data_IF_297428135174
#
_entry.id   IF_297428135174
#
_cell.length_a   1.000
_cell.length_b   1.000
_cell.length_c   1.000
_cell.angle_alpha   90.00
_cell.angle_beta   90.00
_cell.angle_gamma   90.00
#
_symmetry.space_group_name_H-M   'P 1'
#
loop_
_entity.id
_entity.type
_entity.pdbx_description
1 polymer ?
#
# COMPACT_ATOMS: atom_id res chain seq x y z
N UNK A 1 -4.38 17.91 -4.59
CA UNK A 1 -4.19 16.99 -3.46
C UNK A 1 -5.52 17.52 -2.57
N UNK A 2 -5.45 16.76 -1.64
CA UNK A 2 -6.93 16.99 -0.88
C UNK A 2 -6.39 17.20 0.18
N UNK A 3 -7.09 18.07 1.15
CA UNK A 3 -6.58 18.51 2.78
C UNK A 3 -6.02 17.41 3.32
N UNK A 4 -5.13 17.54 4.30
CA UNK A 4 -4.72 16.51 5.34
C UNK A 4 -4.41 15.56 4.02
N UNK A 5 -4.22 15.43 2.79
CA UNK A 5 -3.50 14.43 1.98
C UNK A 5 -2.05 13.86 2.88
N UNK A 6 -1.46 13.31 3.28
CA UNK A 6 0.02 13.13 4.16
C UNK A 6 0.81 12.86 2.70
N UNK A 7 0.87 12.73 1.71
CA UNK A 7 1.62 12.80 0.61
C UNK A 7 1.35 13.14 -1.13
N UNK A 8 2.17 12.64 -2.09
CA UNK A 8 2.07 12.19 -3.81
C UNK A 8 1.94 10.63 -3.62
N UNK A 9 0.98 9.69 -3.75
CA UNK A 9 0.99 8.56 -3.83
C UNK A 9 1.25 8.19 -5.19
N UNK A 10 2.07 7.13 -5.16
CA UNK A 10 2.40 6.34 -6.76
C UNK A 10 2.33 5.33 -6.71
N UNK A 11 2.23 4.33 -8.04
CA UNK A 11 2.57 2.89 -8.25
C UNK A 11 2.98 2.67 -8.81
N UNK A 12 4.30 1.49 -9.35
CA UNK A 12 4.91 1.21 -10.65
C UNK A 12 4.76 -0.28 -10.62
N UNK A 13 4.96 -0.43 -11.93
CA UNK A 13 4.65 -1.76 -12.76
C UNK A 13 4.47 -1.80 -13.88
N UNK A 14 4.28 -3.04 -15.02
CA UNK A 14 4.65 -3.16 -16.26
C UNK A 14 4.01 -2.16 -17.07
N UNK A 15 2.89 -1.98 -16.67
CA UNK A 15 1.67 -1.52 -17.91
C UNK A 15 0.62 -0.52 -17.07
N UNK A 16 0.01 0.31 -17.79
CA UNK A 16 -0.76 1.25 -17.52
C UNK A 16 -2.13 0.55 -16.73
N UNK A 17 -2.26 -0.86 -17.73
CA UNK A 17 -3.28 -1.65 -17.09
C UNK A 17 -3.24 -2.45 -16.19
N UNK A 18 -2.07 -2.61 -15.86
CA UNK A 18 -1.62 -3.39 -14.12
C UNK A 18 -1.69 -2.62 -13.14
N UNK A 19 -1.16 -1.86 -13.37
CA UNK A 19 -1.47 -0.61 -12.21
C UNK A 19 -2.15 -0.14 -11.98
N UNK A 20 -2.97 0.05 -12.84
CA UNK A 20 -4.68 0.86 -12.97
C UNK A 20 -5.30 0.23 -12.23
N UNK A 21 -4.84 -1.34 -12.05
CA UNK A 21 -6.19 -3.02 -12.04
C UNK A 21 -5.73 -3.47 -10.58
N UNK A 22 -4.78 -2.63 -9.84
CA UNK A 22 -4.03 -2.90 -8.75
C UNK A 22 -4.35 -3.06 -7.58
N UNK A 23 -5.04 -4.07 -6.32
CA UNK A 23 -5.53 -4.36 -5.34
C UNK A 23 -5.12 -2.98 -4.36
N UNK A 24 -3.27 -2.78 -4.40
CA UNK A 24 -3.08 -1.84 -4.02
C UNK A 24 -3.91 -0.35 -3.79
N UNK A 25 -4.61 -0.48 -4.82
CA UNK A 25 -4.90 1.35 -5.55
C UNK A 25 -6.85 1.23 -4.42
N UNK A 26 -7.27 0.37 -4.33
CA UNK A 26 -8.66 -0.03 -4.03
C UNK A 26 -9.32 0.97 -3.02
N UNK A 27 -8.67 1.26 -1.93
CA UNK A 27 -8.57 2.36 -0.91
C UNK A 27 -8.71 3.78 -1.08
N UNK A 28 -7.77 3.90 -2.04
CA UNK A 28 -7.06 5.16 -2.54
C UNK A 28 -8.05 5.28 -3.53
N UNK A 29 -8.42 4.88 -4.31
CA UNK A 29 -9.62 5.18 -5.07
C UNK A 29 -11.06 5.44 -4.66
N UNK A 30 -11.28 5.03 -3.62
CA UNK A 30 -12.74 4.86 -2.90
C UNK A 30 -12.08 6.31 -2.37
N UNK A 31 -11.66 6.68 -1.84
CA UNK A 31 -11.23 7.82 -0.82
C UNK A 31 -11.14 8.90 -1.87
N UNK A 32 -10.60 8.66 -3.28
CA UNK A 32 -11.04 9.46 -4.20
C UNK A 32 -9.54 10.43 -4.13
N UNK A 33 -8.22 9.38 -3.77
CA UNK A 33 -6.74 9.90 -4.11
C UNK A 33 -6.76 10.14 -5.35
N UNK A 34 -5.35 10.89 -5.60
CA UNK A 34 -5.24 10.88 -6.82
C UNK A 34 -3.65 9.33 -6.89
N UNK A 35 -3.26 8.80 -7.84
CA UNK A 35 -2.29 8.29 -7.60
C UNK A 35 -1.07 8.25 -9.05
N UNK A 36 -0.33 8.20 -9.10
CA UNK A 36 0.63 8.27 -9.70
C UNK A 36 0.96 6.98 -10.66
N UNK A 37 0.54 6.85 -11.86
CA UNK A 37 0.95 4.92 -12.61
C UNK A 37 2.47 5.84 -13.08
N UNK A 38 3.33 5.03 -12.91
CA UNK A 38 4.48 5.05 -13.20
C UNK A 38 4.99 3.79 -13.66
N UNK A 39 5.15 3.67 -14.58
CA UNK A 39 5.27 2.32 -15.84
C UNK A 39 6.16 2.52 -16.65
N UNK A 40 7.27 2.84 -16.69
CA UNK A 40 8.76 2.53 -17.61
C UNK A 40 9.93 2.69 -16.27
N UNK A 41 10.45 1.47 -16.85
CA UNK A 41 11.46 0.96 -15.87
C UNK A 41 12.62 1.92 -14.97
N UNK A 42 12.46 2.55 -16.22
CA UNK A 42 13.46 4.11 -15.51
C UNK A 42 12.86 4.58 -13.73
N UNK A 43 11.52 5.05 -13.66
CA UNK A 43 10.42 5.32 -12.74
C UNK A 43 10.82 4.66 -11.48
N UNK A 44 11.10 3.12 -11.35
CA UNK A 44 11.50 2.44 -10.06
C UNK A 44 12.97 2.69 -9.49
N UNK A 45 13.92 3.47 -10.28
CA UNK A 45 14.97 3.95 -9.60
C UNK A 45 14.88 5.74 -9.72
N UNK A 46 13.99 6.47 -10.03
CA UNK A 46 14.09 7.62 -10.08
C UNK A 46 13.37 7.90 -8.57
N UNK A 47 12.24 7.00 -7.83
CA UNK A 47 11.64 7.41 -6.93
C UNK A 47 12.38 7.02 -5.90
N UNK A 48 13.24 6.12 -5.74
CA UNK A 48 14.11 5.93 -4.70
C UNK A 48 14.72 7.07 -4.47
N UNK A 49 15.34 8.30 -5.07
CA UNK A 49 16.30 9.13 -4.80
C UNK A 49 15.02 10.32 -5.20
N UNK A 50 13.88 11.04 -5.78
CA UNK A 50 12.76 11.43 -5.51
C UNK A 50 12.28 11.16 -4.31
N UNK A 51 12.72 11.60 -3.00
CA UNK A 51 11.76 11.12 -1.54
C UNK A 51 10.57 12.26 -1.12
N UNK A 52 10.54 13.52 -1.50
CA UNK A 52 9.75 14.53 -2.17
C UNK A 52 9.90 15.09 -2.97
N UNK A 53 8.35 16.12 -3.41
CA UNK A 53 8.12 16.91 -4.32
C UNK A 53 7.56 18.54 -3.81
N UNK A 54 7.95 19.49 -3.88
CA UNK A 54 7.01 20.95 -3.10
C UNK A 54 6.81 20.12 -1.64
N UNK A 55 7.54 20.14 -1.14
CA UNK A 55 7.16 19.36 0.79
C UNK A 55 6.43 18.33 0.42
N UNK A 56 6.48 17.43 -0.46
CA UNK A 56 5.48 16.59 -0.40
C UNK A 56 6.05 15.14 -0.40
N UNK A 57 6.01 14.13 0.68
CA UNK A 57 6.62 12.93 0.30
C UNK A 57 5.93 12.20 -0.46
N UNK A 58 6.60 11.37 -1.04
CA UNK A 58 6.18 10.16 -2.23
C UNK A 58 5.81 9.06 -1.17
N UNK A 59 4.83 8.20 -1.47
CA UNK A 59 4.26 7.19 -0.93
C UNK A 59 3.61 6.51 -1.76
N UNK A 60 4.59 5.06 -1.90
CA UNK A 60 4.41 3.91 -2.46
C UNK A 60 3.30 3.20 -2.25
N UNK A 61 2.47 2.76 -2.76
CA UNK A 61 0.66 2.10 -2.57
C UNK A 61 1.50 0.81 -2.78
N UNK A 62 2.76 -0.29 -3.06
CA UNK A 62 3.33 -1.34 -2.84
C UNK A 62 4.27 -1.75 -1.76
N UNK A 63 4.83 -0.36 -0.84
CA UNK A 63 5.11 -0.76 0.08
C UNK A 63 4.42 -0.52 1.40
N UNK A 64 5.25 -1.41 2.86
CA UNK A 64 4.53 -0.53 3.99
C UNK A 64 4.88 0.87 4.27
N UNK A 65 3.85 1.49 5.23
CA UNK A 65 3.66 2.35 5.36
C UNK A 65 2.80 3.18 4.74
N UNK A 66 1.82 2.80 3.77
CA UNK A 66 1.14 3.39 3.08
C UNK A 66 -0.42 4.10 3.83
N UNK A 67 -0.12 5.55 4.55
CA UNK A 67 -0.54 6.14 5.37
C UNK A 67 -1.88 6.87 4.41
N UNK A 68 -2.67 6.74 5.05
CA UNK A 68 -3.88 7.96 4.50
C UNK A 68 -4.33 8.49 5.52
N UNK A 69 -5.39 9.78 4.93
CA UNK A 69 -6.02 10.37 6.18
C UNK A 69 -7.80 9.27 6.51
N UNK A 70 -7.22 9.34 8.32
CA UNK A 70 -8.61 8.38 8.87
C UNK A 70 -8.97 9.24 9.54
N UNK A 71 -10.61 9.06 9.36
CA UNK A 71 -11.46 9.29 10.78
C UNK A 71 -11.45 8.46 11.48
N UNK A 72 -11.73 9.13 13.41
CA UNK A 72 -11.74 8.50 14.33
C UNK A 72 -12.60 6.73 14.49
N UNK A 73 -13.71 6.78 13.64
CA UNK A 73 -14.29 5.93 13.23
C UNK A 73 -13.68 4.47 12.52
N UNK A 74 -13.07 5.19 11.10
CA UNK A 74 -12.04 4.21 10.53
C UNK A 74 -11.49 3.56 11.15
N UNK A 75 -10.61 4.74 12.38
CA UNK A 75 -9.43 3.84 13.29
C UNK A 75 -9.85 2.43 13.85
N UNK A 76 -11.29 2.96 14.77
CA UNK A 76 -11.68 2.21 15.81
C UNK A 76 -12.48 0.88 15.15
N UNK A 77 -12.58 0.93 14.20
CA UNK A 77 -13.08 -0.48 13.24
C UNK A 77 -12.12 -1.01 12.95
N UNK A 78 -10.66 -0.25 12.39
CA UNK A 78 -9.32 -0.97 12.15
C UNK A 78 -9.24 -1.87 13.41
N UNK A 79 -9.27 -0.97 14.57
CA UNK A 79 -8.13 -1.83 16.04
C UNK A 79 -9.47 -3.11 16.28
N UNK A 80 -10.34 -2.93 15.52
CA UNK A 80 -11.37 -4.05 16.01
C UNK A 80 -11.19 -4.90 15.52
N UNK A 81 -11.01 -4.86 14.12
CA UNK A 81 -11.07 -5.89 13.08
C UNK A 81 -9.62 -6.54 13.19
N UNK A 82 -8.09 -6.02 13.69
CA UNK A 82 -7.29 -6.64 14.16
C UNK A 82 -7.31 -7.05 15.27
N UNK A 83 -7.92 -6.75 16.32
CA UNK A 83 -8.62 -7.39 17.47
C UNK A 83 -9.26 -8.83 16.82
N UNK A 84 -9.85 -8.69 16.23
CA UNK A 84 -11.19 -10.00 15.69
C UNK A 84 -10.56 -11.01 14.89
N UNK A 85 -9.74 -10.53 13.85
CA UNK A 85 -8.73 -12.05 13.08
C UNK A 85 -7.45 -11.81 13.48
N UNK A 86 -6.86 -11.56 15.14
CA UNK A 86 -5.29 -11.41 15.60
C UNK A 86 -4.80 -13.58 15.06
N UNK A 87 -6.24 -13.99 15.65
CA UNK A 87 -5.79 -15.53 15.81
C UNK A 87 -5.80 -16.39 14.32
N UNK A 88 -6.31 -15.36 13.33
CA UNK A 88 -6.65 -15.59 12.05
C UNK A 88 -5.28 -15.33 11.41
N UNK A 89 -4.43 -14.46 11.39
CA UNK A 89 -3.16 -14.21 11.17
C UNK A 89 -2.11 -14.82 11.69
N UNK A 90 -2.20 -14.91 12.88
CA UNK A 90 -1.31 -15.98 13.25
C UNK A 90 -1.16 -17.52 12.91
N UNK A 91 -2.63 -17.72 12.61
CA UNK A 91 -2.63 -19.09 11.75
C UNK A 91 -2.33 -19.06 10.24
N UNK A 92 -2.20 -18.22 9.76
CA UNK A 92 -1.77 -18.05 8.26
C UNK A 92 -0.45 -17.56 8.16
N UNK A 93 0.19 -17.23 9.24
CA UNK A 93 1.36 -16.74 9.62
C UNK A 93 2.14 -18.32 9.44
N UNK A 94 1.34 -18.90 10.34
CA UNK A 94 2.12 -20.34 11.08
C UNK A 94 1.91 -21.58 10.11
N UNK A 95 0.75 -21.32 8.61
CA UNK A 95 1.00 -22.31 7.19
C UNK A 95 1.64 -21.62 6.66
N UNK A 96 2.13 -20.35 6.56
CA UNK A 96 3.02 -19.99 5.27
C UNK A 96 4.83 -19.70 5.94
N UNK A 97 4.85 -20.29 6.85
CA UNK A 97 5.92 -20.22 7.80
C UNK A 97 6.67 -19.03 6.93
N UNK A 98 7.98 -19.92 6.52
CA UNK A 98 9.22 -18.95 5.61
C UNK A 98 9.08 -18.10 4.36
N UNK A 99 7.47 -18.31 3.80
CA UNK A 99 7.11 -17.77 2.42
C UNK A 99 6.68 -16.64 2.85
N UNK A 100 6.45 -16.14 4.08
CA UNK A 100 5.53 -14.69 4.84
C UNK A 100 6.56 -14.37 5.52
N UNK A 101 7.15 -12.81 5.75
CA UNK A 101 7.27 -12.02 6.85
C UNK A 101 6.36 -11.52 8.25
N UNK A 102 5.25 -11.47 7.71
CA UNK A 102 4.12 -11.53 8.53
C UNK A 102 2.77 -11.15 8.32
N UNK A 103 1.95 -11.42 8.63
CA UNK A 103 0.51 -11.45 7.85
C UNK A 103 -0.09 -10.73 9.10
N UNK A 104 -0.63 -9.08 8.57
CA UNK A 104 -1.32 -7.93 9.46
C UNK A 104 -2.66 -7.76 8.74
N UNK A 105 -4.04 -7.04 9.58
CA UNK A 105 -5.08 -6.73 8.57
C UNK A 105 -4.53 -5.08 7.88
N UNK A 106 -5.32 -5.64 6.48
CA UNK A 106 -4.82 -4.39 5.45
C UNK A 106 -5.98 -3.29 5.87
N UNK A 107 -5.21 -1.85 6.15
CA UNK A 107 -5.99 -0.70 6.01
C UNK A 107 -6.17 -0.20 4.25
N UNK A 108 -5.97 -1.22 3.07
CA UNK A 108 -5.96 -0.36 2.17
C UNK A 108 -6.62 -0.95 0.99
N UNK A 109 -6.98 -2.32 1.41
CA UNK A 109 -8.22 -2.99 0.38
C UNK A 109 -9.58 -2.66 0.53
N UNK A 110 -10.37 -2.94 -0.25
CA UNK A 110 -11.63 -2.92 -0.31
C UNK A 110 -12.31 -3.84 -0.96
N UNK A 111 -11.90 -4.12 -2.20
CA UNK A 111 -12.48 -5.39 -2.53
C UNK A 111 -12.38 -6.65 -2.84
N UNK A 112 -10.83 -6.86 -2.72
CA UNK A 112 -9.72 -7.61 -2.71
C UNK A 112 -9.59 -8.41 -1.21
N UNK A 113 -9.37 -9.72 -1.25
CA UNK A 113 -9.61 -10.35 0.23
C UNK A 113 -7.97 -10.38 0.56
N UNK A 114 -7.05 -10.55 -0.18
CA UNK A 114 -5.80 -9.92 0.36
C UNK A 114 -4.58 -9.67 -0.54
N UNK A 115 -3.64 -8.99 -0.50
CA UNK A 115 -2.42 -8.61 -0.90
C UNK A 115 -0.97 -9.21 -0.57
N UNK A 116 0.11 -8.93 -1.50
CA UNK A 116 1.41 -8.91 -0.64
C UNK A 116 2.02 -7.96 -0.76
N UNK A 117 2.72 -7.37 0.43
CA UNK A 117 3.66 -5.73 -0.27
C UNK A 117 4.97 -6.09 0.84
N UNK A 118 5.99 -5.24 0.14
CA UNK A 118 7.20 -5.59 0.72
C UNK A 118 7.46 -4.10 1.90
N UNK A 119 8.71 -4.91 1.96
CA UNK A 119 8.92 -3.52 3.36
C UNK A 119 9.30 -2.38 2.98
N UNK A 120 9.15 -1.18 3.86
CA UNK A 120 9.35 0.43 3.09
C UNK A 120 10.20 0.51 2.72
N UNK A 121 11.53 -0.15 3.18
CA UNK A 121 12.89 0.10 2.40
C UNK A 121 13.37 -1.33 1.67
N UNK A 122 12.54 -2.28 1.60
CA UNK A 122 12.68 -3.33 0.71
C UNK A 122 12.49 -2.90 -1.39
N UNK A 123 12.80 -3.91 -1.96
CA UNK A 123 12.92 -4.01 -3.24
C UNK A 123 11.42 -3.91 -3.60
N UNK A 124 10.56 -3.13 -4.71
CA UNK A 124 9.48 -3.92 -4.99
C UNK A 124 9.32 -4.92 -5.78
N UNK A 125 8.18 -5.14 -5.84
CA UNK A 125 8.02 -6.84 -7.02
C UNK A 125 8.36 -6.37 -8.09
N UNK A 126 8.05 -4.92 -8.74
CA UNK A 126 8.37 -4.94 -10.16
C UNK A 126 9.90 -4.59 -10.10
N UNK A 127 10.60 -4.40 -9.03
CA UNK A 127 12.25 -4.32 -9.07
C UNK A 127 12.90 -5.62 -9.16
N UNK A 128 11.98 -6.48 -8.69
CA UNK A 128 12.66 -7.97 -8.70
C UNK A 128 12.68 -8.67 -9.61
#
# INVERSE_FOLDING_TARGET
MKEGQPGIYYITGESLKAVSNSPFLEKLKKKGYEVLYMVDPIDEYAVQQLKEYDGKKLICATKEGLKMDETEDEKKAFEEAKAKTEGLCTLIKEVLDDKVEKVVVSSRLADSPCCLVTGEYGWSANME
#
